data_IF_724920025222
#
_entry.id   IF_724920025222
#
_cell.length_a   1.000
_cell.length_b   1.000
_cell.length_c   1.000
_cell.angle_alpha   90.00
_cell.angle_beta   90.00
_cell.angle_gamma   90.00
#
_symmetry.space_group_name_H-M   'P 1'
#
loop_
_entity.id
_entity.type
_entity.pdbx_description
1 polymer ?
#
# COMPACT_ATOMS: atom_id res chain seq x y z
N UNK A 1 21.43 -35.60 16.56
CA UNK A 1 21.48 -35.96 14.88
C UNK A 1 19.64 -35.61 14.48
N UNK A 2 19.70 -34.86 13.38
CA UNK A 2 18.64 -34.51 12.74
C UNK A 2 17.20 -33.76 12.91
N UNK A 3 17.84 -32.56 12.45
CA UNK A 3 16.99 -31.63 12.05
C UNK A 3 15.75 -30.65 12.94
N UNK A 4 16.16 -29.16 12.56
CA UNK A 4 15.70 -28.10 13.01
C UNK A 4 14.63 -28.26 11.21
N UNK A 5 13.61 -27.75 11.53
CA UNK A 5 12.51 -26.70 10.96
C UNK A 5 11.15 -26.95 10.48
N UNK A 6 10.71 -25.80 10.12
CA UNK A 6 9.35 -25.77 9.63
C UNK A 6 8.25 -25.03 11.00
N UNK A 7 7.67 -24.17 11.21
CA UNK A 7 6.97 -23.48 9.76
C UNK A 7 6.39 -21.73 11.02
N UNK A 8 7.54 -20.92 10.44
CA UNK A 8 7.42 -19.63 10.75
C UNK A 8 6.16 -19.43 9.60
N UNK A 9 5.09 -19.52 9.11
CA UNK A 9 3.88 -18.59 9.12
C UNK A 9 3.97 -17.50 9.20
N UNK A 10 4.58 -16.35 8.73
CA UNK A 10 4.21 -15.46 8.79
C UNK A 10 3.05 -15.20 8.10
N UNK A 11 1.75 -15.09 9.10
CA UNK A 11 0.56 -15.13 8.52
C UNK A 11 0.12 -13.32 7.91
N UNK A 12 0.13 -13.16 6.65
CA UNK A 12 -0.13 -11.95 6.21
C UNK A 12 -1.25 -11.22 7.09
N UNK A 13 -0.38 -10.60 8.59
CA UNK A 13 -0.89 -9.10 9.20
C UNK A 13 -1.20 -8.32 8.08
N UNK A 14 -2.29 -8.16 7.56
CA UNK A 14 -3.09 -7.06 6.63
C UNK A 14 -2.43 -5.42 6.95
N UNK A 15 -1.91 -5.62 5.78
CA UNK A 15 -1.76 -3.78 5.66
C UNK A 15 -3.46 -3.11 6.11
N UNK A 16 -3.29 -3.31 7.63
CA UNK A 16 -4.66 -2.36 8.47
C UNK A 16 -4.25 -0.90 7.55
N UNK A 17 -5.26 -0.59 6.94
CA UNK A 17 -4.97 1.12 6.59
C UNK A 17 -5.01 2.26 7.41
N UNK A 18 -3.86 2.75 8.00
CA UNK A 18 -3.90 3.73 8.91
C UNK A 18 -4.38 4.93 8.73
N UNK A 19 -5.97 4.81 9.12
CA UNK A 19 -6.72 6.00 8.92
C UNK A 19 -6.20 7.34 9.25
N UNK A 20 -5.56 8.44 8.88
CA UNK A 20 -5.19 9.57 9.10
C UNK A 20 -6.43 10.09 8.58
N UNK A 21 -6.77 11.61 9.49
CA UNK A 21 -8.47 11.80 9.85
C UNK A 21 -8.80 12.17 8.06
N UNK A 22 -10.18 12.28 7.92
CA UNK A 22 -10.76 11.69 6.24
C UNK A 22 -10.50 10.29 6.41
N UNK A 23 -11.11 9.85 5.17
CA UNK A 23 -11.25 8.52 5.06
C UNK A 23 -9.92 7.45 4.20
N UNK A 24 -8.75 8.31 4.66
CA UNK A 24 -7.35 8.18 4.58
C UNK A 24 -6.93 6.56 4.26
N UNK A 25 -5.99 5.80 3.70
CA UNK A 25 -5.68 4.74 3.57
C UNK A 25 -3.89 4.75 3.43
N UNK A 26 -3.40 4.19 4.37
CA UNK A 26 -2.01 4.02 3.78
C UNK A 26 -1.34 2.59 3.07
N UNK A 27 -0.91 2.66 2.03
CA UNK A 27 0.12 1.44 1.34
C UNK A 27 1.23 1.32 1.70
N UNK A 28 1.76 0.42 2.42
CA UNK A 28 3.28 0.08 3.09
C UNK A 28 3.76 0.09 1.95
N UNK A 29 5.05 0.60 1.36
CA UNK A 29 5.64 0.04 0.30
C UNK A 29 7.12 -0.74 0.73
N UNK A 30 7.52 -0.56 2.38
CA UNK A 30 8.65 -0.42 3.08
C UNK A 30 9.95 0.21 2.49
N UNK A 31 11.04 -0.42 1.91
CA UNK A 31 12.22 0.03 1.40
C UNK A 31 12.13 -0.17 -0.15
N UNK A 32 12.14 1.47 -0.84
CA UNK A 32 11.61 1.46 -2.25
C UNK A 32 12.82 1.97 -2.78
N UNK A 33 13.01 1.08 -4.20
CA UNK A 33 14.87 1.38 -4.49
C UNK A 33 13.92 2.21 -5.53
N UNK A 34 14.45 3.36 -5.59
CA UNK A 34 14.56 4.69 -6.60
C UNK A 34 14.96 4.46 -8.16
N UNK A 35 14.67 5.35 -9.53
CA UNK A 35 14.94 4.69 -10.44
C UNK A 35 16.34 5.51 -10.13
N UNK A 36 17.14 6.22 -9.15
CA UNK A 36 18.58 6.75 -8.84
C UNK A 36 19.30 5.57 -8.50
N UNK A 37 18.56 4.29 -8.21
CA UNK A 37 19.44 3.58 -7.55
C UNK A 37 19.26 3.65 -5.79
N UNK A 38 18.89 4.70 -5.38
CA UNK A 38 18.44 4.96 -3.67
C UNK A 38 17.59 4.66 -3.52
N UNK A 39 17.62 4.16 -1.90
CA UNK A 39 16.47 3.81 -1.37
C UNK A 39 16.27 4.77 -0.27
N UNK A 40 14.60 4.59 -0.56
CA UNK A 40 13.35 5.06 -0.06
C UNK A 40 13.07 4.50 1.18
N UNK A 41 13.71 4.91 2.44
CA UNK A 41 13.29 3.84 3.63
C UNK A 41 12.10 3.88 3.76
N UNK A 42 10.91 2.93 4.50
CA UNK A 42 9.50 2.98 4.98
C UNK A 42 9.01 3.64 4.71
N UNK A 43 8.55 3.90 2.86
CA UNK A 43 7.78 4.27 1.67
C UNK A 43 6.49 4.28 2.00
N UNK A 44 5.65 5.07 1.38
CA UNK A 44 3.93 4.88 1.99
C UNK A 44 3.57 5.48 0.70
N UNK A 45 2.33 5.36 0.71
CA UNK A 45 1.16 5.78 -0.69
C UNK A 45 0.04 5.75 0.20
N UNK A 46 -0.26 7.11 0.46
CA UNK A 46 -1.96 7.64 0.84
C UNK A 46 -2.54 7.60 -0.30
N UNK A 47 -3.90 6.75 0.34
CA UNK A 47 -4.98 7.06 -1.24
C UNK A 47 -5.96 6.95 -0.66
N UNK A 48 -7.20 6.68 -1.36
CA UNK A 48 -8.42 6.67 -0.70
C UNK A 48 -9.63 6.13 -2.01
N UNK A 49 -10.00 5.55 -1.37
CA UNK A 49 -11.23 4.72 -2.29
C UNK A 49 -12.77 5.04 -2.42
N UNK A 50 -13.21 5.22 -3.46
CA UNK A 50 -14.48 5.55 -3.91
C UNK A 50 -15.51 3.94 -4.60
N UNK A 51 -16.66 3.68 -3.71
CA UNK A 51 -17.33 2.27 -4.28
C UNK A 51 -16.48 1.05 -3.46
N UNK A 52 -17.16 0.13 -4.47
CA UNK A 52 -16.87 -1.41 -3.81
C UNK A 52 -16.44 -2.18 -5.29
N UNK A 53 -14.64 -2.74 -4.70
CA UNK A 53 -13.94 -3.52 -5.55
C UNK A 53 -14.85 -4.82 -5.64
N UNK A 54 -15.10 -5.51 -6.70
CA UNK A 54 -15.39 -6.72 -6.69
C UNK A 54 -14.14 -7.96 -6.70
N UNK A 55 -14.54 -8.94 -5.97
CA UNK A 55 -13.80 -10.32 -5.60
C UNK A 55 -12.89 -10.12 -6.89
N UNK A 56 -13.12 -10.65 -8.11
CA UNK A 56 -11.81 -10.57 -8.90
C UNK A 56 -10.77 -8.96 -9.32
N UNK A 57 -11.19 -8.06 -9.14
CA UNK A 57 -10.49 -6.54 -8.98
C UNK A 57 -10.76 -6.05 -10.44
N UNK A 58 -11.19 -6.53 -11.09
CA UNK A 58 -11.67 -6.05 -12.75
C UNK A 58 -12.31 -4.52 -13.08
N UNK A 59 -12.89 -4.28 -11.93
CA UNK A 59 -13.64 -3.08 -11.56
C UNK A 59 -12.71 -1.85 -11.23
N UNK A 60 -11.50 -1.85 -11.16
CA UNK A 60 -10.16 -0.89 -10.53
C UNK A 60 -10.13 0.25 -11.48
N UNK A 61 -10.40 1.25 -10.96
CA UNK A 61 -10.17 2.42 -11.92
C UNK A 61 -9.00 3.39 -11.19
N UNK A 62 -7.82 3.16 -11.43
CA UNK A 62 -6.63 4.46 -10.99
C UNK A 62 -7.29 6.12 -11.63
N UNK A 63 -7.49 6.81 -10.54
CA UNK A 63 -7.02 8.23 -10.76
C UNK A 63 -5.75 8.87 -10.13
N UNK A 64 -5.14 9.29 -10.92
CA UNK A 64 -3.52 10.41 -10.65
C UNK A 64 -4.08 11.61 -10.06
N UNK A 65 -3.92 12.04 -9.15
CA UNK A 65 -3.58 13.27 -8.99
C UNK A 65 -2.41 14.39 -9.53
N UNK A 66 -3.04 15.55 -9.73
CA UNK A 66 -2.09 15.91 -10.84
C UNK A 66 -0.99 17.26 -9.95
N UNK A 67 -0.06 17.58 -10.39
CA UNK A 67 0.90 18.38 -9.75
C UNK A 67 -0.15 19.35 -8.27
N UNK A 68 0.90 19.55 -7.30
CA UNK A 68 -0.12 20.49 -6.44
C UNK A 68 -1.15 19.84 -5.80
N UNK A 69 -2.15 18.77 -6.44
CA UNK A 69 -3.50 17.82 -5.95
C UNK A 69 -3.35 17.19 -5.03
N UNK A 70 -4.13 17.13 -4.39
CA UNK A 70 -4.08 14.76 -3.37
C UNK A 70 -5.17 14.75 -3.94
N UNK A 71 -5.88 13.47 -3.19
CA UNK A 71 -6.98 13.11 -3.53
C UNK A 71 -8.64 13.86 -3.60
N UNK A 72 -8.22 15.17 -3.14
CA UNK A 72 -9.63 15.43 -2.72
C UNK A 72 -9.55 16.62 -4.41
N UNK A 73 -8.49 17.21 -4.56
CA UNK A 73 -8.89 18.03 -5.69
C UNK A 73 -7.23 18.35 -6.31
N UNK A 74 -7.60 19.66 -6.37
CA UNK A 74 -6.23 20.77 -6.57
C UNK A 74 -6.90 22.10 -5.92
#
# INVERSE_FOLDING_TARGET
MSKVSVLVCLAMVGAHPVMAGGDHQIFELGDFVLESGEILPDAKVSYVTHGTLRGNGENAILVPSAYLGDHHGF
#
